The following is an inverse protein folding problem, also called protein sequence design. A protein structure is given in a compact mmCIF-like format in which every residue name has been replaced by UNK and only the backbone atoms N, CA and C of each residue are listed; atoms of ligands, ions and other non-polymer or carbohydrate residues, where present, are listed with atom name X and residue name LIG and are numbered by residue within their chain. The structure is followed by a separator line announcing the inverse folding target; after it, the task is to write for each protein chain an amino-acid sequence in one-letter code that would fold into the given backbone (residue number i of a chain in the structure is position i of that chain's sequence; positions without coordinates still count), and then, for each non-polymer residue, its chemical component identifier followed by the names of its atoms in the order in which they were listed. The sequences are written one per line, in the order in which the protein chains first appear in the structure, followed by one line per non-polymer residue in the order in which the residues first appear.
data_IF_529204539275
#
_entry.id   IF_529204539275
#
_cell.length_a   1.000
_cell.length_b   1.000
_cell.length_c   1.000
_cell.angle_alpha   90.00
_cell.angle_beta   90.00
_cell.angle_gamma   90.00
#
_symmetry.space_group_name_H-M   'P 1'
#
loop_
_entity.id
_entity.type
_entity.pdbx_description
1 polymer ?
#
# COMPACT_ATOMS: atom_id res chain seq x y z
N UNK A 1 -12.07 45.76 -5.22
CA UNK A 1 -13.22 45.34 -4.90
C UNK A 1 -13.57 44.04 -4.61
N UNK A 2 -13.00 43.12 -5.17
CA UNK A 2 -12.71 41.52 -4.35
C UNK A 2 -12.84 41.09 -2.98
N UNK A 3 -12.01 41.43 -2.77
CA UNK A 3 -12.10 41.35 -1.02
C UNK A 3 -12.93 41.96 -0.17
N UNK A 4 -14.10 42.89 -0.84
CA UNK A 4 -15.51 43.74 0.19
C UNK A 4 -16.59 42.20 -0.36
N UNK A 5 -16.20 41.64 -1.71
CA UNK A 5 -17.51 40.73 -1.94
C UNK A 5 -17.39 39.77 -1.25
N UNK A 6 -16.22 39.13 -1.20
CA UNK A 6 -15.69 37.41 -0.53
C UNK A 6 -16.09 37.98 1.03
N UNK A 7 -16.09 39.07 1.63
CA UNK A 7 -16.55 39.49 3.01
C UNK A 7 -18.00 39.30 2.96
N UNK A 8 -18.71 40.28 2.17
CA UNK A 8 -19.82 40.54 2.21
C UNK A 8 -20.92 38.83 1.77
N UNK A 9 -20.05 38.02 1.18
CA UNK A 9 -20.54 36.76 0.70
C UNK A 9 -20.55 35.66 1.99
N UNK A 10 -18.86 35.79 2.89
CA UNK A 10 -18.83 35.46 4.45
C UNK A 10 -19.73 35.88 5.31
N UNK A 11 -20.08 36.56 5.46
CA UNK A 11 -21.27 37.31 6.49
C UNK A 11 -22.87 37.36 6.13
N UNK A 12 -23.10 37.05 5.06
CA UNK A 12 -24.07 36.41 4.64
C UNK A 12 -24.01 34.72 4.82
N UNK A 13 -23.70 34.31 4.28
CA UNK A 13 -23.25 32.49 4.63
C UNK A 13 -23.15 32.55 6.27
N UNK A 14 -22.71 33.01 6.73
CA UNK A 14 -22.25 32.77 8.07
C UNK A 14 -23.52 33.02 8.89
N UNK A 15 -24.55 34.28 8.68
CA UNK A 15 -25.64 34.58 9.29
C UNK A 15 -26.61 33.91 8.61
N UNK A 16 -27.01 33.16 7.73
CA UNK A 16 -27.97 32.32 6.92
C UNK A 16 -28.14 30.76 7.79
N UNK A 17 -26.71 30.51 8.17
CA UNK A 17 -26.48 29.28 8.96
C UNK A 17 -25.51 29.63 9.76
N UNK A 18 -25.64 30.02 11.09
CA UNK A 18 -24.40 29.97 12.16
C UNK A 18 -24.09 28.54 12.79
N UNK A 19 -25.46 27.74 12.89
CA UNK A 19 -25.16 26.68 13.58
C UNK A 19 -24.48 25.89 12.73
N UNK A 20 -24.52 25.44 11.16
CA UNK A 20 -23.68 24.44 10.39
C UNK A 20 -22.28 25.00 10.93
N UNK A 21 -22.09 26.48 10.67
CA UNK A 21 -20.37 26.61 11.04
C UNK A 21 -20.16 26.87 12.24
N UNK A 22 -20.64 26.89 13.29
CA UNK A 22 -20.89 26.15 14.64
C UNK A 22 -20.33 24.67 14.76
N UNK A 23 -20.66 24.42 14.08
CA UNK A 23 -20.89 22.40 13.93
C UNK A 23 -19.30 22.30 13.14
N UNK A 24 -19.11 23.16 11.86
CA UNK A 24 -17.92 22.92 11.32
C UNK A 24 -16.41 23.33 11.76
N UNK A 25 -16.83 24.66 12.86
CA UNK A 25 -15.80 24.57 13.71
C UNK A 25 -15.57 23.88 15.14
N UNK A 26 -16.30 22.95 15.24
CA UNK A 26 -16.11 22.27 16.54
C UNK A 26 -15.87 20.68 15.48
N UNK A 27 -16.49 20.36 14.76
CA UNK A 27 -16.09 19.05 13.81
C UNK A 27 -14.18 19.73 13.66
N UNK A 28 -13.95 20.53 12.83
CA UNK A 28 -12.40 20.89 13.35
C UNK A 28 -11.61 20.98 14.15
N UNK A 29 -12.30 21.28 15.22
CA UNK A 29 -10.87 21.35 16.59
C UNK A 29 -11.44 19.67 17.34
N UNK A 30 -12.37 19.31 16.98
CA UNK A 30 -12.32 17.73 17.38
C UNK A 30 -11.17 17.10 16.72
N UNK A 31 -11.25 16.84 15.04
CA UNK A 31 -9.94 16.67 14.47
C UNK A 31 -8.83 17.37 14.94
N UNK A 32 -8.36 18.34 14.95
CA UNK A 32 -7.44 19.07 15.34
C UNK A 32 -7.13 18.41 16.68
N UNK A 33 -7.76 18.26 17.69
CA UNK A 33 -7.23 17.94 18.83
C UNK A 33 -7.06 16.26 18.83
N UNK A 34 -7.57 15.49 18.23
CA UNK A 34 -7.33 13.87 17.82
C UNK A 34 -6.17 13.25 16.68
N UNK A 35 -5.61 14.91 16.11
CA UNK A 35 -4.73 14.62 15.56
C UNK A 35 -3.39 15.10 16.04
N UNK A 36 -3.44 16.73 16.75
CA UNK A 36 -2.48 17.06 17.10
C UNK A 36 -1.57 16.50 18.40
N UNK A 37 -0.16 16.70 17.80
CA UNK A 37 0.65 16.32 18.75
C UNK A 37 0.92 16.54 20.08
N UNK A 38 0.42 17.77 20.53
CA UNK A 38 0.59 18.20 21.65
C UNK A 38 -0.76 17.54 22.60
N UNK A 39 -1.71 17.19 21.81
CA UNK A 39 -2.94 16.39 22.66
C UNK A 39 -2.10 14.82 22.90
N UNK A 40 -1.93 14.44 21.94
CA UNK A 40 -1.15 13.20 22.28
C UNK A 40 -0.68 12.50 22.66
N UNK A 41 0.70 13.61 22.99
CA UNK A 41 1.40 13.56 24.25
C UNK A 41 0.77 14.13 25.14
N UNK A 42 -0.07 15.06 25.74
CA UNK A 42 -1.07 15.27 26.77
C UNK A 42 -1.35 13.69 27.54
N UNK A 43 -2.34 13.07 26.16
CA UNK A 43 -2.81 11.93 26.58
C UNK A 43 -2.06 10.94 26.95
N UNK A 44 -0.53 10.64 26.67
CA UNK A 44 0.16 9.59 26.55
C UNK A 44 1.24 9.92 28.10
N UNK A 45 0.80 10.99 28.63
CA UNK A 45 1.32 11.68 30.05
C UNK A 45 0.39 11.00 30.92
N UNK A 46 -0.95 11.44 31.09
CA UNK A 46 -2.30 11.47 31.39
C UNK A 46 -2.36 9.44 32.21
N UNK A 47 -2.18 8.84 30.94
CA UNK A 47 -2.41 7.43 30.76
C UNK A 47 -0.74 6.78 31.50
N UNK A 48 0.08 7.14 31.03
CA UNK A 48 1.14 6.57 31.48
C UNK A 48 2.56 6.65 33.04
N UNK A 49 1.82 7.81 33.20
CA UNK A 49 2.47 8.45 34.11
C UNK A 49 2.01 7.88 36.03
N UNK A 50 0.56 7.96 36.02
CA UNK A 50 0.21 7.16 37.25
C UNK A 50 0.24 5.32 37.18
N UNK A 51 0.38 4.78 36.09
CA UNK A 51 0.96 3.31 35.60
C UNK A 51 2.20 3.22 35.84
N UNK A 52 2.76 3.95 35.87
CA UNK A 52 4.64 4.02 36.26
C UNK A 52 5.10 4.19 37.61
N UNK A 53 4.17 5.14 38.27
CA UNK A 53 4.11 5.43 39.79
C UNK A 53 3.73 4.25 40.54
N UNK A 54 2.75 3.28 40.01
CA UNK A 54 2.33 2.04 40.77
C UNK A 54 3.32 1.19 40.52
N UNK A 55 3.69 1.25 39.12
CA UNK A 55 5.11 -0.09 39.04
C UNK A 55 6.15 -0.11 40.07
N UNK A 56 6.79 1.32 40.10
CA UNK A 56 7.41 1.95 41.21
C UNK A 56 7.13 1.30 42.38
N UNK A 57 5.97 1.81 43.15
CA UNK A 57 5.52 1.30 44.16
C UNK A 57 5.28 -0.20 44.30
N UNK A 58 4.84 -0.88 43.48
CA UNK A 58 4.67 -2.69 43.35
C UNK A 58 6.32 -2.93 43.29
N UNK A 59 7.56 -2.44 43.02
CA UNK A 59 8.70 -3.01 42.97
C UNK A 59 8.87 -2.44 43.86
N UNK A 60 9.20 -1.53 44.73
CA UNK A 60 9.53 -1.13 46.15
C UNK A 60 9.04 -1.75 47.46
N UNK A 61 7.60 -2.29 47.20
CA UNK A 61 7.04 -3.58 47.98
C UNK A 61 7.43 -4.40 47.72
N UNK A 62 7.85 -5.17 46.83
CA UNK A 62 8.26 -6.45 46.61
C UNK A 62 9.78 -6.84 46.18
N UNK A 63 10.65 -5.45 46.52
CA UNK A 63 11.89 -5.57 46.29
C UNK A 63 12.29 -6.28 44.59
N UNK A 64 11.59 -6.19 43.35
CA UNK A 64 11.43 -6.32 42.54
C UNK A 64 12.21 -5.14 41.51
N UNK A 65 12.88 -5.70 39.94
CA UNK A 65 13.17 -4.56 39.72
C UNK A 65 12.32 -4.85 37.96
N UNK A 66 11.19 -4.92 37.93
CA UNK A 66 10.40 -5.85 36.83
C UNK A 66 10.90 -4.46 35.87
N UNK A 67 10.87 -3.18 36.55
CA UNK A 67 10.56 -2.00 35.44
C UNK A 67 12.26 -1.50 34.43
N UNK A 68 13.03 -2.51 34.94
CA UNK A 68 14.65 -2.81 34.32
C UNK A 68 14.25 -3.34 33.29
N UNK A 69 13.59 -4.66 33.39
CA UNK A 69 13.34 -5.84 32.40
C UNK A 69 12.62 -4.67 31.39
N UNK A 70 11.94 -3.74 31.51
CA UNK A 70 10.98 -3.52 30.26
C UNK A 70 11.77 -2.50 29.26
N UNK A 71 12.46 -2.08 29.92
CA UNK A 71 13.98 -1.60 28.84
C UNK A 71 14.28 -2.45 28.17
N UNK A 72 14.27 -3.64 28.64
CA UNK A 72 14.98 -4.68 27.75
C UNK A 72 14.32 -5.25 26.61
N UNK A 73 12.73 -5.47 26.96
CA UNK A 73 11.61 -5.95 26.49
C UNK A 73 11.22 -4.95 25.72
N UNK A 74 10.83 -4.05 26.06
CA UNK A 74 10.76 -2.87 25.05
C UNK A 74 11.48 -1.82 24.19
N UNK A 75 12.14 -2.12 23.64
CA UNK A 75 13.60 -1.62 22.96
C UNK A 75 13.33 -2.06 21.36
N UNK A 76 13.90 -1.50 20.52
CA UNK A 76 14.07 -2.00 18.62
C UNK A 76 15.22 -3.26 18.79
N UNK A 77 15.73 -3.26 19.87
CA UNK A 77 15.97 -4.94 19.87
C UNK A 77 15.76 -5.91 19.71
N UNK A 78 14.17 -5.66 20.45
CA UNK A 78 13.44 -7.03 20.92
C UNK A 78 12.85 -7.32 19.09
N UNK A 79 13.32 -8.76 19.10
CA UNK A 79 12.28 -9.26 17.92
C UNK A 79 11.44 -9.59 18.03
N UNK A 80 10.20 -9.66 18.73
CA UNK A 80 8.74 -10.03 19.01
C UNK A 80 8.34 -8.79 19.08
N UNK A 81 8.63 -7.74 19.27
CA UNK A 81 8.22 -6.45 19.34
C UNK A 81 8.26 -5.42 17.78
N UNK A 82 9.67 -5.94 17.55
CA UNK A 82 9.63 -5.43 16.36
C UNK A 82 9.15 -6.43 15.19
N UNK A 83 9.01 -7.52 15.68
CA UNK A 83 7.95 -8.41 14.61
C UNK A 83 6.42 -7.94 14.83
N UNK A 84 5.96 -7.64 15.76
CA UNK A 84 4.65 -6.95 16.02
C UNK A 84 4.11 -5.49 15.60
N UNK A 85 5.63 -4.41 15.56
CA UNK A 85 5.29 -3.18 14.66
C UNK A 85 5.12 -3.76 13.32
N UNK A 86 6.24 -4.21 12.90
CA UNK A 86 5.91 -4.63 11.40
C UNK A 86 4.78 -5.37 10.61
N UNK A 87 4.07 -5.80 11.55
CA UNK A 87 2.70 -6.34 11.31
C UNK A 87 1.84 -5.03 11.32
N UNK A 88 1.83 -4.52 12.34
CA UNK A 88 1.18 -3.17 12.59
C UNK A 88 0.94 -2.44 11.69
N UNK A 89 2.50 -2.09 11.07
CA UNK A 89 3.01 -1.49 9.68
C UNK A 89 2.25 -1.64 8.82
N UNK A 90 1.96 -2.86 8.02
CA UNK A 90 1.75 -3.93 7.27
C UNK A 90 -0.13 -3.53 6.89
N UNK A 91 -0.97 -3.67 8.15
CA UNK A 91 -1.93 -3.40 8.89
C UNK A 91 -2.76 -2.31 7.95
N UNK A 92 -1.85 -1.01 8.66
CA UNK A 92 -2.00 0.43 8.50
C UNK A 92 -2.45 0.43 7.20
N UNK A 93 -1.15 0.04 5.94
CA UNK A 93 -1.23 0.02 4.75
C UNK A 93 -2.16 -0.36 4.16
N UNK A 94 -2.69 -1.78 4.48
CA UNK A 94 -4.36 -2.28 3.83
C UNK A 94 -5.40 -1.27 3.91
N UNK A 95 -5.58 -1.10 5.23
CA UNK A 95 -6.77 0.13 5.55
C UNK A 95 -6.90 1.19 4.74
N UNK A 96 -5.36 1.96 4.94
CA UNK A 96 -5.38 3.34 4.06
C UNK A 96 -5.78 3.20 2.60
N UNK A 97 -5.13 2.25 2.21
CA UNK A 97 -5.75 1.32 0.57
C UNK A 97 -7.06 1.20 0.36
N UNK A 98 -8.03 0.73 0.93
CA UNK A 98 -9.34 0.54 1.06
C UNK A 98 -9.67 2.03 1.64
N UNK A 99 -9.25 2.80 2.25
CA UNK A 99 -9.74 4.07 2.33
C UNK A 99 -9.95 5.01 1.07
N UNK A 100 -8.95 4.76 0.09
CA UNK A 100 -8.27 5.69 -1.05
C UNK A 100 -9.63 5.46 -1.66
N UNK A 101 -10.20 3.77 -2.04
CA UNK A 101 -11.51 3.70 -3.05
C UNK A 101 -12.41 3.98 -2.83
N UNK A 102 -12.92 3.95 -1.36
CA UNK A 102 -13.89 4.70 -0.93
C UNK A 102 -14.40 6.29 -1.14
N UNK A 103 -13.47 7.44 -1.64
CA UNK A 103 -13.36 8.23 -2.00
C UNK A 103 -14.08 9.07 -3.32
N UNK A 104 -13.98 7.97 -4.76
CA UNK A 104 -14.38 7.94 -6.04
C UNK A 104 -15.59 7.38 -6.39
N UNK A 105 -16.69 8.07 -5.91
CA UNK A 105 -17.76 7.71 -6.35
C UNK A 105 -18.57 9.13 -7.03
N UNK A 106 -18.75 9.45 -8.30
CA UNK A 106 -19.55 10.66 -8.86
C UNK A 106 -21.14 10.12 -8.68
N UNK A 107 -22.13 10.55 -8.31
CA UNK A 107 -23.31 10.40 -8.05
C UNK A 107 -23.83 11.04 -9.09
N UNK A 108 -24.63 10.87 -10.47
CA UNK A 108 -25.50 11.25 -10.88
C UNK A 108 -26.89 10.45 -10.95
N UNK A 109 -27.87 10.79 -10.82
CA UNK A 109 -29.04 10.20 -10.69
C UNK A 109 -29.83 10.26 -12.02
N UNK A 110 -30.30 9.32 -12.42
CA UNK A 110 -31.98 9.08 -12.83
C UNK A 110 -32.60 7.81 -13.41
N UNK A 111 -33.61 7.35 -12.67
CA UNK A 111 -34.59 6.33 -13.45
C UNK A 111 -35.04 6.36 -14.05
N UNK A 112 -35.42 5.15 -14.88
CA UNK A 112 -36.34 4.87 -15.19
C UNK A 112 -36.40 3.70 -16.36
N UNK A 113 -36.66 2.05 -16.04
CA UNK A 113 -37.58 1.04 -16.81
C UNK A 113 -36.26 0.36 -17.84
N UNK A 114 -37.17 -1.11 -17.99
CA UNK A 114 -36.99 -2.40 -17.66
C UNK A 114 -36.23 -3.12 -18.96
N UNK A 115 -35.70 -4.33 -18.04
CA UNK A 115 -35.07 -5.52 -19.01
C UNK A 115 -35.17 -5.77 -19.82
N UNK A 116 -33.91 -5.70 -20.67
CA UNK A 116 -33.79 -6.63 -21.97
C UNK A 116 -32.14 -6.97 -21.80
N UNK A 117 -31.59 -7.92 -22.48
CA UNK A 117 -30.44 -8.15 -22.48
C UNK A 117 -29.29 -7.22 -22.84
N UNK A 118 -28.12 -7.47 -22.32
CA UNK A 118 -26.89 -7.01 -23.20
C UNK A 118 -25.71 -7.75 -22.17
N UNK A 119 -24.93 -8.45 -22.62
CA UNK A 119 -23.62 -8.77 -22.33
C UNK A 119 -22.96 -7.69 -22.93
N UNK A 120 -22.07 -7.21 -21.88
CA UNK A 120 -20.94 -6.04 -21.71
C UNK A 120 -20.90 -5.25 -20.87
N UNK A 121 -19.75 -4.85 -19.71
CA UNK A 121 -18.32 -5.73 -20.00
C UNK A 121 -17.69 -5.19 -18.73
N UNK A 122 -17.42 -6.50 -17.99
CA UNK A 122 -16.28 -5.88 -16.76
C UNK A 122 -14.76 -5.53 -17.35
N UNK A 123 -14.91 -4.29 -18.05
CA UNK A 123 -13.50 -3.58 -18.34
C UNK A 123 -13.10 -2.38 -17.29
N UNK A 124 -11.98 -3.39 -16.30
CA UNK A 124 -11.23 -2.57 -15.65
C UNK A 124 -10.52 -3.47 -14.75
N UNK A 125 -10.52 -5.15 -15.31
CA UNK A 125 -9.23 -5.34 -15.01
C UNK A 125 -8.39 -5.17 -15.48
N UNK A 126 -7.41 -4.21 -15.91
CA UNK A 126 -6.10 -4.08 -16.26
C UNK A 126 -4.69 -5.63 -15.82
N UNK A 127 -5.18 -6.49 -16.98
CA UNK A 127 -4.89 -7.65 -16.62
C UNK A 127 -3.20 -7.75 -17.09
N UNK A 128 -3.06 -7.62 -15.14
CA UNK A 128 -1.77 -8.28 -14.66
C UNK A 128 -1.83 -9.46 -15.49
N UNK A 129 -1.28 -9.77 -16.79
CA UNK A 129 -1.37 -11.17 -17.59
C UNK A 129 0.24 -11.51 -16.64
N UNK A 130 -1.12 -12.55 -15.60
CA UNK A 130 -0.23 -13.72 -14.95
C UNK A 130 0.60 -14.76 -15.78
N UNK A 131 2.03 -14.06 -16.03
CA UNK A 131 2.46 -16.21 -16.70
C UNK A 131 2.00 -17.39 -16.03
N UNK A 132 1.94 -18.16 -17.02
CA UNK A 132 0.87 -19.13 -16.47
C UNK A 132 1.85 -19.89 -15.55
N UNK A 133 1.03 -20.47 -15.14
CA UNK A 133 2.07 -21.37 -14.06
C UNK A 133 3.27 -22.70 -14.85
N UNK A 134 2.65 -23.64 -15.96
CA UNK A 134 3.16 -24.51 -16.74
C UNK A 134 4.45 -23.27 -17.56
N UNK A 135 3.93 -22.27 -18.05
CA UNK A 135 5.18 -21.36 -18.44
C UNK A 135 5.97 -21.16 -17.81
N UNK A 136 5.69 -21.04 -16.61
CA UNK A 136 6.88 -20.17 -15.20
C UNK A 136 7.57 -21.24 -14.59
N UNK A 137 7.28 -22.58 -14.73
CA UNK A 137 7.97 -23.83 -14.40
C UNK A 137 8.34 -24.47 -15.60
N UNK A 138 8.57 -24.65 -16.49
CA UNK A 138 9.05 -24.63 -18.03
C UNK A 138 10.30 -23.37 -18.31
N UNK A 139 10.29 -22.06 -17.66
CA UNK A 139 11.34 -21.41 -17.91
C UNK A 139 12.59 -21.88 -17.31
N UNK A 140 13.75 -21.61 -17.60
CA UNK A 140 14.90 -22.10 -17.48
C UNK A 140 15.18 -21.35 -16.17
N UNK A 141 15.97 -22.04 -14.87
CA UNK A 141 16.85 -21.44 -14.12
C UNK A 141 17.99 -21.37 -14.10
N UNK A 142 18.58 -20.45 -13.37
CA UNK A 142 20.33 -20.35 -13.14
C UNK A 142 20.97 -19.81 -11.73
N UNK A 143 21.30 -20.17 -11.06
CA UNK A 143 21.52 -19.48 -9.65
C UNK A 143 20.60 -19.05 -8.90
N UNK A 144 19.26 -19.99 -9.17
CA UNK A 144 18.22 -19.70 -7.94
C UNK A 144 17.15 -18.94 -8.83
N UNK A 145 17.47 -18.03 -9.70
CA UNK A 145 16.84 -16.99 -10.34
C UNK A 145 16.47 -17.81 -11.55
N UNK A 146 14.81 -17.32 -12.42
CA UNK A 146 14.45 -17.73 -13.34
C UNK A 146 14.16 -16.54 -14.73
N UNK A 147 14.41 -17.27 -15.28
CA UNK A 147 14.81 -16.64 -16.92
C UNK A 147 13.94 -15.39 -16.65
N UNK A 148 13.97 -14.15 -16.96
CA UNK A 148 13.28 -13.14 -17.75
C UNK A 148 12.62 -13.21 -18.64
N UNK A 149 11.24 -13.94 -19.36
CA UNK A 149 10.93 -13.72 -20.60
C UNK A 149 10.76 -12.42 -21.28
N UNK A 150 10.90 -11.24 -20.56
CA UNK A 150 10.69 -10.21 -20.88
C UNK A 150 12.28 -9.89 -21.89
N UNK A 151 12.91 -9.94 -21.04
CA UNK A 151 14.51 -10.06 -21.74
C UNK A 151 14.84 -10.87 -22.91
N UNK A 152 14.54 -12.19 -23.22
CA UNK A 152 14.55 -12.89 -23.95
C UNK A 152 13.46 -12.50 -25.47
N UNK A 153 12.68 -11.52 -24.85
CA UNK A 153 11.58 -10.85 -25.98
C UNK A 153 12.16 -9.36 -26.68
N UNK A 154 11.60 -9.40 -28.25
CA UNK A 154 12.08 -8.10 -28.65
C UNK A 154 11.61 -6.86 -27.97
N UNK A 155 10.83 -7.22 -26.77
CA UNK A 155 10.06 -5.80 -26.11
C UNK A 155 11.43 -5.23 -25.44
N UNK A 156 12.64 -6.32 -25.47
CA UNK A 156 13.25 -6.26 -23.92
C UNK A 156 12.90 -5.94 -22.62
N UNK A 157 13.57 -6.18 -21.80
CA UNK A 157 13.48 -5.80 -20.14
C UNK A 157 13.79 -3.93 -19.97
N UNK A 158 13.10 -3.85 -19.56
CA UNK A 158 13.36 -2.00 -18.92
C UNK A 158 13.91 -2.31 -17.46
N UNK A 159 15.12 -2.77 -17.07
CA UNK A 159 16.27 -3.31 -16.53
C UNK A 159 17.43 -2.11 -17.06
N UNK A 160 17.81 -1.58 -16.21
CA UNK A 160 19.18 -0.38 -16.71
C UNK A 160 20.50 -1.56 -16.87
N UNK A 161 20.08 -2.52 -16.14
CA UNK A 161 21.30 -3.75 -15.81
C UNK A 161 21.51 -5.04 -16.79
N UNK A 162 22.48 -5.16 -17.61
CA UNK A 162 22.02 -5.89 -18.61
C UNK A 162 22.60 -7.65 -17.50
N UNK A 163 22.70 -7.89 -16.37
CA UNK A 163 22.82 -8.77 -15.39
C UNK A 163 21.48 -9.49 -14.31
N UNK A 164 20.57 -8.01 -14.83
CA UNK A 164 19.53 -8.43 -13.57
C UNK A 164 18.16 -8.15 -13.61
N UNK A 165 17.50 -9.04 -13.62
CA UNK A 165 15.60 -7.76 -13.84
C UNK A 165 15.65 -6.69 -12.79
N UNK A 166 14.33 -6.50 -13.25
CA UNK A 166 13.48 -5.16 -11.52
C UNK A 166 13.38 -6.29 -11.06
N UNK A 167 12.86 -7.35 -11.39
CA UNK A 167 12.60 -8.57 -10.19
C UNK A 167 13.56 -9.22 -9.76
N UNK A 168 13.83 -9.61 -8.79
CA UNK A 168 14.86 -10.22 -7.82
C UNK A 168 15.11 -11.65 -7.86
N UNK A 169 13.69 -12.28 -8.37
CA UNK A 169 13.60 -13.49 -8.57
C UNK A 169 13.73 -13.69 -9.74
N UNK A 170 14.23 -13.00 -11.17
CA UNK A 170 14.36 -12.91 -11.99
C UNK A 170 15.70 -12.66 -12.39
N UNK A 171 16.33 -13.46 -13.62
CA UNK A 171 17.80 -13.38 -14.18
C UNK A 171 17.66 -13.26 -15.87
N UNK A 172 18.57 -12.28 -15.71
CA UNK A 172 19.00 -12.26 -17.42
C UNK A 172 19.99 -13.34 -17.34
N UNK A 173 19.78 -14.01 -18.74
CA UNK A 173 20.54 -15.70 -19.04
C UNK A 173 20.15 -15.75 -20.43
N UNK A 174 21.14 -16.09 -21.41
CA UNK A 174 20.72 -16.95 -22.73
C UNK A 174 20.59 -18.24 -22.20
N UNK A 175 19.49 -19.14 -22.13
CA UNK A 175 19.89 -21.07 -21.89
C UNK A 175 20.32 -21.36 -23.21
N UNK A 176 20.95 -22.26 -23.22
CA UNK A 176 21.19 -23.59 -24.27
C UNK A 176 19.99 -23.95 -24.98
N UNK A 177 18.94 -24.13 -24.24
CA UNK A 177 17.79 -24.98 -24.43
C UNK A 177 16.24 -24.25 -23.84
N UNK A 178 15.84 -23.67 -24.67
CA UNK A 178 14.52 -23.05 -24.45
C UNK A 178 12.95 -23.85 -24.66
N UNK A 179 12.29 -24.71 -23.77
CA UNK A 179 10.92 -24.95 -24.26
C UNK A 179 10.38 -24.18 -24.66
N UNK A 180 8.86 -25.58 -26.00
CA UNK A 180 8.53 -24.70 -26.65
C UNK A 180 7.56 -24.04 -26.01
N UNK A 181 7.02 -24.39 -24.96
CA UNK A 181 5.72 -23.63 -24.36
C UNK A 181 6.26 -22.34 -23.92
N UNK A 182 7.34 -21.97 -23.85
CA UNK A 182 8.20 -21.07 -23.31
C UNK A 182 8.16 -19.70 -24.38
N UNK A 183 8.79 -20.26 -25.12
CA UNK A 183 8.99 -19.58 -26.85
C UNK A 183 7.53 -19.37 -27.12
N UNK A 184 6.58 -20.39 -27.45
CA UNK A 184 4.83 -20.00 -28.15
C UNK A 184 4.59 -18.58 -27.18
N UNK A 185 4.34 -18.70 -25.81
CA UNK A 185 4.08 -17.25 -24.85
C UNK A 185 4.60 -16.64 -25.03
N UNK A 186 6.18 -16.61 -25.64
CA UNK A 186 7.12 -15.21 -25.76
C UNK A 186 6.32 -14.52 -26.92
N UNK A 187 6.39 -15.39 -27.81
CA UNK A 187 5.97 -14.91 -29.46
C UNK A 187 4.47 -14.18 -29.60
N UNK A 188 3.63 -15.05 -28.48
CA UNK A 188 2.12 -14.70 -28.53
C UNK A 188 2.16 -13.50 -27.57
N UNK A 189 2.60 -13.06 -26.24
CA UNK A 189 2.68 -12.09 -25.28
C UNK A 189 3.21 -11.03 -25.52
N UNK A 190 4.36 -11.16 -25.92
CA UNK A 190 5.38 -10.61 -25.53
C UNK A 190 6.20 -9.77 -26.98
N UNK A 191 5.75 -10.82 -28.08
CA UNK A 191 5.51 -10.32 -29.88
C UNK A 191 7.05 -10.54 -30.04
N UNK A 192 7.63 -11.72 -30.27
CA UNK A 192 9.13 -12.56 -30.74
C UNK A 192 9.98 -12.70 -30.04
N UNK A 193 10.70 -13.32 -30.12
CA UNK A 193 12.27 -13.67 -29.64
C UNK A 193 13.33 -13.02 -29.82
N UNK A 194 14.03 -12.04 -28.97
CA UNK A 194 15.35 -11.24 -29.63
C UNK A 194 15.71 -12.05 -30.44
N UNK A 195 16.68 -10.94 -31.26
CA UNK A 195 17.41 -11.33 -32.45
C UNK A 195 18.75 -12.50 -32.33
N UNK A 196 19.22 -12.35 -30.65
CA UNK A 196 20.01 -12.95 -30.06
C UNK A 196 19.59 -14.36 -30.12
N UNK A 197 18.04 -14.37 -29.45
CA UNK A 197 17.80 -15.86 -28.93
C UNK A 197 17.45 -16.76 -30.29
N UNK A 198 16.63 -15.73 -30.98
CA UNK A 198 16.15 -16.28 -32.34
C UNK A 198 17.17 -17.35 -33.50
N UNK A 199 19.00 -17.30 -32.99
CA UNK A 199 19.33 -17.77 -33.69
C UNK A 199 20.15 -18.67 -32.57
N UNK A 200 19.40 -19.34 -31.45
CA UNK A 200 20.01 -20.25 -30.38
C UNK A 200 18.73 -21.50 -30.45
N UNK A 201 17.83 -20.76 -31.08
CA UNK A 201 16.66 -21.80 -31.02
C UNK A 201 16.11 -22.46 -32.01
#
# INVERSE_FOLDING_TARGET
MALCQSWNAFVVNFNNDAKAYREHITAARQRFETFSRRHMIDRLHSEAVPVGIRATEFDISHGTSTRSELSRRFCMQDSELSGMLLKLSRGRDQVARHAKRELHEPQLESSDRPSYRSNRGNSRQVTRRQVPTAVAQAAPRLNGKQLCLRYISAKGCPSKVSDRCTYEFLGHFTPDTLAPIVQEYVVEKYGGLSSEMSSHV
#
